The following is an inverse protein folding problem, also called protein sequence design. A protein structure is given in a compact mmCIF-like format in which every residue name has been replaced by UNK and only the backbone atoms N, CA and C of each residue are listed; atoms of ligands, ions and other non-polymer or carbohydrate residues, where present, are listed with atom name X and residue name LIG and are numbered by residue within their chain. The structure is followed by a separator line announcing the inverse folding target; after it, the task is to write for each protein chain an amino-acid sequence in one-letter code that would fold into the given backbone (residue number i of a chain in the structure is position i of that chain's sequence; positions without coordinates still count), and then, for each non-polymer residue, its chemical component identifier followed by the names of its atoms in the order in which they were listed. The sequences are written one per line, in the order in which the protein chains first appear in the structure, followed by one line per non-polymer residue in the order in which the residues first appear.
data_IF_352755809343
#
_entry.id   IF_352755809343
#
_cell.length_a   1.000
_cell.length_b   1.000
_cell.length_c   1.000
_cell.angle_alpha   90.00
_cell.angle_beta   90.00
_cell.angle_gamma   90.00
#
_symmetry.space_group_name_H-M   'P 1'
#
loop_
_entity.id
_entity.type
_entity.pdbx_description
1 polymer ?
#
# COMPACT_ATOMS: atom_id res chain seq x y z
N UNK A 1 2.44 30.81 4.47
CA UNK A 1 2.42 29.75 4.78
C UNK A 1 1.31 28.59 4.32
N UNK A 2 2.04 28.14 2.83
CA UNK A 2 1.07 27.64 2.02
C UNK A 2 0.09 26.25 2.39
N UNK A 3 -0.95 26.68 2.59
CA UNK A 3 -1.96 25.16 2.75
C UNK A 3 -1.83 24.24 1.54
N UNK A 4 -0.91 22.86 2.34
CA UNK A 4 -0.97 21.27 1.78
C UNK A 4 -2.49 21.32 1.58
N UNK A 5 -2.87 21.42 0.37
CA UNK A 5 -4.11 21.03 -0.21
C UNK A 5 -4.23 19.68 -0.13
N UNK A 6 -4.27 18.62 0.58
CA UNK A 6 -4.57 17.28 0.35
C UNK A 6 -4.80 16.55 -0.37
N UNK A 7 -4.29 16.79 -1.50
CA UNK A 7 -5.19 16.02 -2.97
C UNK A 7 -5.43 14.33 -2.80
N UNK A 8 -6.76 13.75 -3.18
CA UNK A 8 -6.84 12.31 -3.19
C UNK A 8 -5.38 11.67 -4.06
N UNK A 9 -5.69 10.55 -3.56
CA UNK A 9 -4.81 9.63 -4.57
C UNK A 9 -4.76 9.55 -5.71
N UNK A 10 -6.36 9.26 -6.09
CA UNK A 10 -6.48 9.50 -7.39
C UNK A 10 -6.56 10.57 -8.15
N UNK A 11 -6.57 11.56 -7.58
CA UNK A 11 -6.62 13.16 -8.53
C UNK A 11 -4.74 13.54 -8.43
N UNK A 12 -3.72 12.88 -7.84
CA UNK A 12 -2.61 12.59 -8.41
C UNK A 12 -2.53 12.00 -8.86
N UNK A 13 -2.95 11.00 -9.23
CA UNK A 13 -2.20 10.05 -10.47
C UNK A 13 -3.12 10.84 -11.82
N UNK A 14 -4.07 11.08 -12.35
CA UNK A 14 -4.72 11.96 -13.00
C UNK A 14 -3.52 12.90 -13.37
N UNK A 15 -3.22 14.18 -12.15
CA UNK A 15 -2.47 15.08 -12.76
C UNK A 15 -0.86 14.92 -13.59
N UNK A 16 -0.21 13.30 -12.65
CA UNK A 16 0.66 12.89 -13.18
C UNK A 16 0.77 11.87 -14.65
N UNK A 17 -0.56 11.67 -14.93
CA UNK A 17 -0.63 11.08 -16.22
C UNK A 17 -0.88 12.40 -17.32
N UNK A 18 -1.39 12.88 -17.05
CA UNK A 18 -1.95 14.49 -17.70
C UNK A 18 -0.16 15.46 -17.74
N UNK A 19 0.14 15.33 -16.94
CA UNK A 19 1.46 16.13 -17.39
C UNK A 19 2.57 14.97 -17.98
N UNK A 20 2.51 14.07 -18.00
CA UNK A 20 3.30 12.75 -18.41
C UNK A 20 2.58 13.17 -20.38
N UNK A 21 1.64 13.05 -20.99
CA UNK A 21 0.70 13.49 -21.56
C UNK A 21 1.20 14.45 -22.30
N UNK A 22 1.15 15.62 -21.72
CA UNK A 22 1.67 16.90 -22.22
C UNK A 22 3.28 17.21 -22.59
N UNK A 23 3.48 18.00 -23.47
CA UNK A 23 4.92 18.77 -23.78
C UNK A 23 5.43 19.37 -22.76
N UNK A 24 4.30 20.01 -21.91
CA UNK A 24 4.59 20.86 -20.97
C UNK A 24 4.18 20.89 -19.71
N UNK A 25 4.96 20.16 -19.06
CA UNK A 25 5.09 20.13 -17.63
C UNK A 25 4.64 21.02 -16.43
N UNK A 26 5.46 22.40 -16.86
CA UNK A 26 5.19 23.84 -16.09
C UNK A 26 3.84 24.01 -16.01
N UNK A 27 2.95 24.02 -17.55
CA UNK A 27 1.79 24.61 -17.50
C UNK A 27 0.98 23.63 -16.96
N UNK A 28 1.09 22.38 -17.28
CA UNK A 28 0.41 21.42 -16.24
C UNK A 28 0.63 21.76 -15.13
N UNK A 29 1.87 21.96 -14.28
CA UNK A 29 1.79 22.49 -12.98
C UNK A 29 0.97 24.11 -12.49
N UNK A 30 0.73 24.54 -13.62
CA UNK A 30 0.15 26.02 -13.08
C UNK A 30 -1.18 25.83 -12.95
N UNK A 31 -2.01 24.89 -14.58
CA UNK A 31 -3.23 24.53 -14.42
C UNK A 31 -3.52 24.19 -13.21
N UNK A 32 -3.25 23.34 -12.57
CA UNK A 32 -3.56 22.49 -11.68
C UNK A 32 -3.03 23.04 -10.03
N UNK A 33 -2.59 24.14 -10.01
CA UNK A 33 -2.04 24.96 -8.44
C UNK A 33 -0.74 23.88 -7.95
N UNK A 34 0.35 23.34 -8.50
CA UNK A 34 0.48 22.68 -7.95
C UNK A 34 2.67 23.32 -8.09
N UNK A 35 3.27 23.04 -7.57
CA UNK A 35 5.10 23.18 -7.54
C UNK A 35 5.30 21.81 -8.57
N UNK A 36 6.41 22.27 -9.17
CA UNK A 36 6.93 21.38 -10.45
C UNK A 36 7.62 20.31 -9.52
N UNK A 37 7.87 20.20 -8.12
CA UNK A 37 8.57 19.65 -6.99
C UNK A 37 7.70 18.80 -6.81
N UNK A 38 6.41 18.93 -6.58
CA UNK A 38 5.75 17.94 -6.49
C UNK A 38 4.93 17.22 -6.95
N UNK A 39 4.90 17.59 -8.43
CA UNK A 39 4.69 16.73 -9.63
C UNK A 39 6.24 15.72 -10.10
N UNK A 40 7.21 15.99 -9.71
CA UNK A 40 8.36 15.54 -10.22
C UNK A 40 8.55 14.47 -8.67
N UNK A 41 8.04 14.56 -7.91
CA UNK A 41 7.87 13.69 -6.52
C UNK A 41 6.72 12.88 -6.34
N UNK A 42 5.50 13.03 -7.06
CA UNK A 42 4.78 11.81 -7.70
C UNK A 42 5.01 10.61 -8.65
N UNK A 43 5.50 12.04 -10.07
CA UNK A 43 5.64 11.12 -11.04
C UNK A 43 6.57 9.84 -10.74
N UNK A 44 8.19 10.64 -9.94
CA UNK A 44 9.31 9.33 -9.00
C UNK A 44 8.27 8.21 -7.91
N UNK A 45 6.99 8.34 -7.24
CA UNK A 45 6.73 7.56 -6.67
C UNK A 45 5.58 6.56 -7.55
N UNK A 46 5.05 7.10 -9.07
CA UNK A 46 4.76 6.07 -9.67
C UNK A 46 5.29 5.38 -10.65
N UNK A 47 6.85 5.94 -10.89
CA UNK A 47 7.75 4.95 -11.44
C UNK A 47 7.75 4.03 -10.73
N UNK A 48 8.57 4.11 -9.56
CA UNK A 48 8.92 2.88 -8.44
C UNK A 48 8.12 2.13 -8.13
N UNK A 49 6.61 2.70 -8.37
CA UNK A 49 5.47 1.61 -8.17
C UNK A 49 4.57 0.99 -9.16
N UNK A 50 4.76 1.31 -10.26
CA UNK A 50 4.32 0.86 -11.52
C UNK A 50 4.74 -0.67 -12.09
N UNK A 51 6.09 -1.01 -12.04
CA UNK A 51 6.29 -2.29 -12.56
C UNK A 51 5.88 -3.42 -11.44
N UNK A 52 5.61 -3.10 -9.85
CA UNK A 52 5.11 -3.80 -9.25
C UNK A 52 3.83 -4.24 -9.84
N UNK A 53 3.20 -3.64 -10.35
CA UNK A 53 1.37 -3.74 -10.76
C UNK A 53 1.64 -4.80 -12.08
N UNK A 54 2.44 -4.59 -12.79
CA UNK A 54 2.83 -5.90 -13.90
C UNK A 54 3.24 -7.08 -13.37
N UNK A 55 4.09 -7.27 -12.34
CA UNK A 55 4.69 -8.08 -11.31
C UNK A 55 3.03 -9.33 -10.51
N UNK A 56 2.17 -9.29 -11.48
CA UNK A 56 0.94 -10.09 -10.71
C UNK A 56 1.36 -10.82 -10.39
N UNK A 57 0.80 -10.80 -8.89
CA UNK A 57 1.30 -12.61 -7.73
C UNK A 57 2.09 -13.26 -7.44
N UNK A 58 3.50 -12.33 -7.43
CA UNK A 58 4.41 -13.15 -6.28
C UNK A 58 4.36 -12.23 -4.72
N UNK A 59 3.61 -11.00 -4.70
CA UNK A 59 3.82 -10.17 -3.38
C UNK A 59 2.53 -10.73 -2.58
N UNK A 60 1.50 -10.85 -3.35
CA UNK A 60 -0.16 -11.56 -3.45
C UNK A 60 0.20 -12.83 -2.61
N UNK A 61 1.05 -13.68 -3.16
CA UNK A 61 0.87 -15.28 -3.10
C UNK A 61 1.95 -15.24 -1.67
N UNK A 62 2.93 -14.29 -1.26
CA UNK A 62 3.76 -14.82 -0.25
C UNK A 62 3.10 -13.95 0.81
N UNK A 63 1.89 -13.13 0.35
CA UNK A 63 0.96 -12.53 1.80
C UNK A 63 0.16 -13.15 1.91
N UNK A 64 -0.85 -13.75 1.42
CA UNK A 64 -1.79 -14.88 1.79
C UNK A 64 -1.30 -16.74 2.71
N UNK A 65 0.25 -16.66 1.74
CA UNK A 65 0.89 -17.84 2.29
C UNK A 65 0.97 -17.42 4.06
N UNK A 66 1.59 -16.45 4.18
CA UNK A 66 1.71 -15.81 5.36
C UNK A 66 0.43 -15.74 6.18
N UNK A 67 -0.49 -15.15 5.09
CA UNK A 67 -2.32 -15.21 6.11
C UNK A 67 -2.31 -16.64 6.44
N UNK A 68 -2.18 -16.98 5.99
CA UNK A 68 -2.81 -19.00 6.23
C UNK A 68 -2.13 -19.60 7.40
N UNK A 69 -0.73 -19.08 7.25
CA UNK A 69 0.11 -19.83 8.41
C UNK A 69 -0.09 -19.11 9.72
N UNK A 70 -0.39 -17.59 9.91
CA UNK A 70 -1.10 -16.99 11.00
C UNK A 70 -2.21 -17.94 11.54
N UNK A 71 -3.19 -18.17 10.03
CA UNK A 71 -4.67 -18.65 11.04
C UNK A 71 -4.32 -20.01 11.77
N UNK A 72 -3.63 -21.05 11.08
CA UNK A 72 -2.90 -22.35 11.26
C UNK A 72 -2.45 -22.19 12.56
N UNK A 73 -1.77 -20.83 13.11
CA UNK A 73 -1.06 -21.21 14.02
C UNK A 73 -1.78 -20.28 15.52
N UNK A 74 -2.52 -19.90 15.26
CA UNK A 74 -3.74 -19.03 16.03
C UNK A 74 -5.04 -20.39 16.23
N UNK A 75 -5.14 -21.07 15.44
CA UNK A 75 -6.13 -22.54 15.74
C UNK A 75 -5.27 -23.62 16.71
N UNK A 76 -3.77 -23.78 16.63
CA UNK A 76 -3.12 -24.31 16.98
C UNK A 76 -2.80 -24.03 18.70
N UNK A 77 -2.52 -22.57 18.68
CA UNK A 77 -2.52 -21.89 20.40
C UNK A 77 -3.53 -21.75 20.64
N UNK A 78 -4.96 -21.98 20.49
CA UNK A 78 -6.56 -21.96 20.61
C UNK A 78 -6.51 -23.24 21.38
N UNK A 79 -6.17 -24.48 20.52
CA UNK A 79 -6.23 -25.95 21.32
C UNK A 79 -4.86 -26.06 22.18
N UNK A 80 -4.28 -25.74 22.06
CA UNK A 80 -3.27 -26.25 23.26
C UNK A 80 -3.28 -25.66 23.99
N UNK A 81 -4.05 -24.39 24.14
CA UNK A 81 -4.47 -23.47 25.58
C UNK A 81 -5.92 -24.03 26.33
N UNK A 82 -6.64 -24.77 25.49
CA UNK A 82 -7.68 -25.13 25.79
C UNK A 82 -7.16 -26.78 26.27
N UNK A 83 -6.18 -27.53 26.53
CA UNK A 83 -5.49 -28.84 26.70
C UNK A 83 -5.17 -28.28 27.94
N UNK A 84 -3.99 -27.26 28.01
CA UNK A 84 -3.35 -26.74 29.08
C UNK A 84 -4.43 -26.41 30.21
N UNK A 85 -5.35 -26.09 29.71
CA UNK A 85 -6.51 -25.58 31.11
C UNK A 85 -6.95 -26.54 31.04
N UNK A 86 -6.97 -28.08 30.62
CA UNK A 86 -8.23 -29.25 30.84
C UNK A 86 -6.68 -29.45 31.96
N UNK A 87 -5.63 -30.05 31.64
CA UNK A 87 -4.61 -30.79 32.21
C UNK A 87 -4.62 -30.25 33.94
N UNK A 88 -3.96 -28.61 33.73
CA UNK A 88 -4.44 -27.63 35.17
C UNK A 88 -5.56 -28.17 36.48
N UNK A 89 -7.32 -28.71 35.32
CA UNK A 89 -8.23 -28.67 36.55
C UNK A 89 -8.21 -30.47 36.55
N UNK A 90 -7.55 -31.38 36.17
CA UNK A 90 -7.11 -32.34 36.21
C UNK A 90 -6.18 -32.80 37.56
N UNK A 91 -5.04 -31.86 37.27
CA UNK A 91 -4.20 -32.03 38.61
C UNK A 91 -4.30 -31.56 40.02
N UNK A 92 -5.51 -30.74 40.16
CA UNK A 92 -5.86 -29.97 40.95
C UNK A 92 -7.11 -30.31 41.94
#
# INVERSE_FOLDING_TARGET
MSKHEKRSPRKKLEIVLEGLQSDNIAETCRQYGIYESQFYQWKDKLEESAPDVFNNGKRDREKEKLKRENERLEEAIVELSCENQTLKKNDS
#
